data_IF_516087842443
#
_entry.id   IF_516087842443
#
_cell.length_a   1.000
_cell.length_b   1.000
_cell.length_c   1.000
_cell.angle_alpha   90.00
_cell.angle_beta   90.00
_cell.angle_gamma   90.00
#
_symmetry.space_group_name_H-M   'P 1'
#
loop_
_entity.id
_entity.type
_entity.pdbx_description
1 polymer ?
#
# COMPACT_ATOMS: atom_id res chain seq x y z
N UNK A 1 -36.57 2.63 18.60
CA UNK A 1 -36.65 3.84 17.41
C UNK A 1 -35.25 4.26 17.18
N UNK A 2 -34.02 4.04 17.76
CA UNK A 2 -32.90 3.89 17.23
C UNK A 2 -31.97 2.56 15.97
N UNK A 3 -32.58 1.62 16.13
CA UNK A 3 -32.03 0.42 15.55
C UNK A 3 -32.36 0.83 13.94
N UNK A 4 -33.62 1.65 13.94
CA UNK A 4 -34.48 1.59 11.99
C UNK A 4 -33.67 2.65 11.85
N UNK A 5 -32.92 3.84 12.16
CA UNK A 5 -31.70 4.69 11.53
C UNK A 5 -30.56 4.20 11.34
N UNK A 6 -30.07 3.62 12.45
CA UNK A 6 -28.74 2.10 11.79
C UNK A 6 -28.99 1.21 11.01
N UNK A 7 -29.89 1.15 10.86
CA UNK A 7 -30.08 -0.25 9.69
C UNK A 7 -30.06 0.57 8.05
N UNK A 8 -30.12 2.35 8.46
CA UNK A 8 -31.04 2.82 7.00
C UNK A 8 -29.44 3.62 6.74
N UNK A 9 -28.66 3.94 6.96
CA UNK A 9 -27.28 4.39 7.11
C UNK A 9 -26.36 3.49 6.92
N UNK A 10 -26.54 2.34 7.24
CA UNK A 10 -25.05 1.14 6.63
C UNK A 10 -25.71 0.39 5.21
N UNK A 11 -26.95 0.87 4.72
CA UNK A 11 -27.65 0.66 3.29
C UNK A 11 -26.56 1.81 2.38
N UNK A 12 -26.67 3.08 2.90
CA UNK A 12 -26.22 3.98 2.42
C UNK A 12 -24.65 4.18 1.21
N UNK A 13 -24.80 4.08 0.15
CA UNK A 13 -23.52 3.56 -0.83
C UNK A 13 -22.10 4.24 -0.29
N UNK A 14 -22.27 5.43 0.39
CA UNK A 14 -21.19 6.62 0.94
C UNK A 14 -20.34 5.79 2.38
N UNK A 15 -21.56 4.63 2.96
CA UNK A 15 -20.78 3.89 3.94
C UNK A 15 -20.20 2.17 3.65
N UNK A 16 -20.37 2.19 2.40
CA UNK A 16 -19.76 0.60 1.95
C UNK A 16 -18.60 0.87 1.59
N UNK A 17 -18.04 -0.08 1.43
CA UNK A 17 -16.68 -0.53 1.16
C UNK A 17 -16.60 -1.03 -0.23
N UNK A 18 -16.06 0.11 -0.78
CA UNK A 18 -15.67 0.24 -1.81
C UNK A 18 -15.67 -1.29 -2.80
N UNK A 19 -14.49 -2.26 -1.90
CA UNK A 19 -14.06 -3.27 -1.94
C UNK A 19 -14.79 -4.79 -1.44
N UNK A 20 -15.90 -4.44 -0.96
CA UNK A 20 -16.41 -5.45 -0.54
C UNK A 20 -16.07 -6.72 -0.79
N UNK A 21 -16.18 -7.91 0.28
CA UNK A 21 -15.96 -9.09 0.06
C UNK A 21 -17.55 -9.62 -0.56
N UNK A 22 -17.30 -10.44 -1.68
CA UNK A 22 -18.60 -11.31 -1.81
C UNK A 22 -19.26 -12.50 -0.62
N UNK A 23 -18.54 -12.33 0.38
CA UNK A 23 -19.08 -13.29 1.39
C UNK A 23 -19.89 -12.38 2.46
N UNK A 24 -20.61 -12.36 3.09
CA UNK A 24 -21.61 -12.16 4.06
C UNK A 24 -21.32 -12.53 5.43
N UNK A 25 -20.41 -11.88 6.68
CA UNK A 25 -20.09 -12.73 7.25
C UNK A 25 -20.86 -12.04 8.59
N UNK A 26 -20.96 -12.58 9.79
CA UNK A 26 -21.16 -12.09 11.08
C UNK A 26 -20.67 -11.04 11.77
N UNK A 27 -20.87 -9.80 11.93
CA UNK A 27 -19.92 -8.76 12.77
C UNK A 27 -19.34 -9.31 14.38
N UNK A 28 -18.14 -9.37 14.61
CA UNK A 28 -17.72 -10.19 15.89
C UNK A 28 -18.54 -9.30 16.94
N UNK A 29 -18.44 -7.75 16.93
CA UNK A 29 -18.88 -6.75 18.19
C UNK A 29 -20.36 -6.58 17.85
N UNK A 30 -21.07 -6.69 16.75
CA UNK A 30 -21.99 -6.26 17.10
C UNK A 30 -23.27 -7.23 16.72
N UNK A 31 -22.94 -8.64 15.80
CA UNK A 31 -23.69 -10.08 15.72
C UNK A 31 -24.57 -9.06 14.67
N UNK A 32 -24.24 -8.01 13.80
CA UNK A 32 -25.40 -8.06 12.36
C UNK A 32 -24.19 -8.34 11.53
N UNK A 33 -25.08 -9.38 10.15
CA UNK A 33 -24.57 -9.41 9.54
C UNK A 33 -24.20 -8.59 8.01
N UNK A 34 -22.82 -8.49 7.50
CA UNK A 34 -22.85 -7.38 6.91
C UNK A 34 -21.50 -7.99 5.70
N UNK A 35 -21.33 -7.30 4.85
CA UNK A 35 -20.22 -7.66 4.26
C UNK A 35 -18.99 -6.84 4.83
N UNK A 36 -17.96 -7.98 4.55
CA UNK A 36 -16.44 -6.87 5.25
C UNK A 36 -15.70 -6.68 4.27
N UNK A 37 -14.82 -5.84 4.34
CA UNK A 37 -13.74 -5.31 3.13
C UNK A 37 -13.21 -6.47 2.23
N UNK A 38 -12.33 -6.84 1.30
CA UNK A 38 -11.60 -7.95 0.57
C UNK A 38 -10.36 -8.14 1.95
N UNK A 39 -10.14 -9.30 2.26
CA UNK A 39 -8.84 -9.97 2.80
C UNK A 39 -7.47 -9.88 2.24
N UNK A 40 -7.18 -9.18 2.98
CA UNK A 40 -5.53 -8.54 2.37
C UNK A 40 -4.88 -9.95 1.98
N UNK A 41 -4.98 -11.44 2.04
CA UNK A 41 -4.36 -12.30 1.66
C UNK A 41 -4.88 -12.52 0.15
N UNK A 42 -5.84 -11.95 0.10
CA UNK A 42 -6.45 -12.30 -1.74
C UNK A 42 -5.52 -11.55 -2.54
N UNK A 43 -5.59 -9.83 -2.05
CA UNK A 43 -4.60 -9.46 -2.50
C UNK A 43 -3.18 -9.83 -2.89
N UNK A 44 -2.79 -10.34 -1.86
CA UNK A 44 -1.13 -11.12 -1.54
C UNK A 44 -1.47 -12.00 -2.80
N UNK A 45 -1.88 -13.45 -2.65
CA UNK A 45 -2.13 -13.94 -3.51
C UNK A 45 -2.36 -13.61 -4.98
N UNK A 46 -3.15 -12.98 -5.43
CA UNK A 46 -2.92 -12.01 -6.84
C UNK A 46 -1.49 -11.85 -6.94
N UNK A 47 -1.19 -10.72 -6.12
CA UNK A 47 0.23 -10.38 -6.50
C UNK A 47 1.03 -11.35 -6.78
N UNK A 48 1.35 -12.34 -5.86
CA UNK A 48 2.35 -13.46 -5.69
C UNK A 48 2.18 -13.87 -7.24
N UNK A 49 0.70 -14.57 -7.79
CA UNK A 49 0.88 -15.16 -9.32
C UNK A 49 1.16 -14.10 -10.41
N UNK A 50 1.24 -13.15 -9.92
CA UNK A 50 1.24 -12.12 -11.39
C UNK A 50 2.74 -11.90 -11.39
N UNK A 51 3.41 -12.07 -10.29
CA UNK A 51 4.79 -11.85 -9.89
C UNK A 51 5.49 -13.32 -10.39
N UNK A 52 4.53 -14.14 -11.00
CA UNK A 52 5.03 -15.42 -11.03
C UNK A 52 5.37 -15.30 -12.35
N UNK A 53 4.37 -15.14 -12.93
CA UNK A 53 3.94 -14.73 -14.41
C UNK A 53 4.91 -14.21 -14.77
N UNK A 54 5.18 -12.47 -14.38
CA UNK A 54 6.25 -11.54 -14.99
C UNK A 54 7.63 -12.44 -14.79
N UNK A 55 8.09 -13.71 -14.68
CA UNK A 55 9.19 -14.14 -14.04
C UNK A 55 10.15 -13.43 -12.80
N UNK A 56 9.96 -13.00 -12.34
CA UNK A 56 10.39 -11.95 -11.21
C UNK A 56 10.24 -12.47 -9.63
N UNK A 57 11.91 -13.08 -10.20
CA UNK A 57 13.03 -13.93 -8.80
C UNK A 57 12.34 -13.58 -7.62
N UNK A 58 12.01 -12.09 -7.30
CA UNK A 58 11.93 -11.42 -5.95
C UNK A 58 10.88 -11.27 -5.21
N UNK A 59 10.77 -11.43 -4.17
CA UNK A 59 9.68 -11.62 -3.62
C UNK A 59 9.20 -10.24 -3.46
N UNK A 60 7.49 -10.11 -4.11
CA UNK A 60 6.84 -8.86 -4.13
C UNK A 60 5.84 -8.88 -3.60
N UNK A 61 4.93 -7.81 -2.77
CA UNK A 61 4.27 -7.56 -1.56
C UNK A 61 3.43 -6.31 -2.19
N UNK A 62 2.31 -6.06 -1.72
CA UNK A 62 1.37 -5.07 -1.54
C UNK A 62 2.27 -3.62 -1.20
N UNK A 63 3.07 -4.09 -0.54
CA UNK A 63 4.14 -2.98 0.45
C UNK A 63 4.98 -2.33 -0.89
N UNK A 64 5.70 -3.02 -1.58
CA UNK A 64 6.57 -3.05 -2.24
C UNK A 64 5.93 -2.60 -3.53
N UNK A 65 4.51 -2.00 -3.77
CA UNK A 65 4.47 -1.19 -4.89
C UNK A 65 4.39 0.20 -4.35
N UNK A 66 3.72 0.46 -2.88
CA UNK A 66 3.87 1.62 -2.34
C UNK A 66 5.70 2.17 -2.37
N UNK A 67 6.41 1.01 -2.33
CA UNK A 67 7.66 1.85 -2.18
C UNK A 67 7.76 2.36 -3.57
N UNK A 68 7.57 1.46 -4.49
CA UNK A 68 8.10 1.84 -6.24
C UNK A 68 7.66 2.91 -6.25
N UNK A 69 6.51 3.27 -5.94
CA UNK A 69 5.90 4.54 -6.51
C UNK A 69 6.59 5.74 -5.54
N UNK A 70 6.82 5.61 -4.19
CA UNK A 70 7.68 7.13 -3.81
C UNK A 70 8.58 6.83 -4.04
N UNK A 71 9.34 5.75 -4.86
CA UNK A 71 10.90 6.32 -5.73
C UNK A 71 10.21 6.64 -6.67
N UNK A 72 9.64 6.43 -7.69
CA UNK A 72 9.35 6.73 -9.01
C UNK A 72 9.02 8.40 -8.51
N UNK A 73 8.20 9.10 -7.68
CA UNK A 73 7.68 10.40 -7.49
C UNK A 73 8.88 11.12 -6.84
N UNK A 74 9.67 10.32 -6.28
CA UNK A 74 11.33 10.96 -5.93
C UNK A 74 12.00 11.12 -6.99
N UNK A 75 11.96 10.32 -8.00
CA UNK A 75 12.75 10.67 -9.60
C UNK A 75 12.13 11.48 -10.30
N UNK A 76 11.13 11.89 -10.41
CA UNK A 76 10.50 13.02 -10.82
C UNK A 76 11.40 14.17 -10.12
N UNK A 77 11.80 14.40 -9.56
CA UNK A 77 11.89 15.45 -8.94
C UNK A 77 11.12 16.05 -7.68
N UNK A 78 10.01 15.25 -7.56
CA UNK A 78 9.17 15.70 -6.10
C UNK A 78 9.77 15.98 -4.77
N UNK A 79 9.77 16.42 -4.04
CA UNK A 79 9.81 16.82 -2.85
C UNK A 79 10.00 16.12 -1.44
N UNK A 80 10.62 15.70 -1.27
CA UNK A 80 9.80 14.74 -0.15
C UNK A 80 8.76 15.04 0.86
N UNK A 81 8.64 16.26 1.05
CA UNK A 81 7.60 16.90 1.96
C UNK A 81 6.17 16.13 1.40
N UNK A 82 6.21 17.15 -0.06
CA UNK A 82 5.23 16.45 -1.32
C UNK A 82 4.55 15.24 -1.12
N UNK A 83 5.38 14.15 -1.10
CA UNK A 83 5.80 12.97 -1.23
C UNK A 83 5.03 12.43 0.23
N UNK A 84 5.46 12.59 0.95
CA UNK A 84 4.81 12.48 2.48
C UNK A 84 3.48 12.73 2.99
N UNK A 85 2.89 14.15 2.33
CA UNK A 85 1.57 14.76 2.36
C UNK A 85 0.81 13.59 1.19
N UNK A 86 1.23 12.96 0.23
CA UNK A 86 0.70 12.27 -0.53
C UNK A 86 0.63 10.73 -0.45
N UNK A 87 1.23 10.40 0.59
CA UNK A 87 1.26 8.87 1.57
C UNK A 87 0.76 8.72 2.60
N UNK A 88 0.53 9.94 3.05
CA UNK A 88 -0.04 10.20 4.98
C UNK A 88 0.75 9.71 5.66
N UNK A 89 1.71 9.66 5.30
CA UNK A 89 2.77 9.02 6.45
C UNK A 89 3.11 10.33 7.50
N UNK A 90 2.69 9.77 8.99
CA UNK A 90 3.03 10.61 10.51
C UNK A 90 4.66 10.82 10.20
N UNK A 91 5.19 9.94 10.03
CA UNK A 91 6.85 9.41 10.38
C UNK A 91 7.47 10.24 9.36
N UNK A 92 9.08 10.44 8.75
CA UNK A 92 9.76 10.64 7.96
C UNK A 92 10.62 9.25 7.75
N UNK A 93 10.60 8.40 8.68
CA UNK A 93 11.65 7.49 9.22
C UNK A 93 11.70 6.22 8.00
N UNK A 94 10.25 6.13 6.99
CA UNK A 94 10.24 5.57 6.02
C UNK A 94 10.52 5.94 4.89
N UNK A 95 10.60 6.68 4.85
CA UNK A 95 10.86 8.13 3.64
C UNK A 95 12.14 7.85 3.05
N UNK A 96 13.33 8.47 4.44
CA UNK A 96 14.26 8.34 4.30
C UNK A 96 15.19 6.62 3.81
N UNK A 97 14.20 5.82 3.78
CA UNK A 97 14.75 4.79 3.03
C UNK A 97 14.86 4.38 1.75
N UNK A 98 13.85 5.57 0.99
CA UNK A 98 13.84 5.46 -0.22
C UNK A 98 14.80 6.41 -1.14
N UNK A 99 15.01 7.37 -0.13
CA UNK A 99 16.61 7.87 -0.56
C UNK A 99 18.14 8.07 -0.44
N UNK A 100 17.91 6.72 0.54
CA UNK A 100 19.04 5.51 0.29
C UNK A 100 18.89 5.13 -0.91
N UNK A 101 18.24 5.01 -1.68
CA UNK A 101 18.16 4.00 -2.78
C UNK A 101 17.94 5.45 -4.16
N UNK A 102 17.72 6.12 -3.78
CA UNK A 102 18.06 7.36 -4.74
C UNK A 102 19.24 8.12 -4.42
N UNK A 103 19.91 7.80 -4.07
CA UNK A 103 21.09 7.79 -3.82
C UNK A 103 21.67 7.81 -5.69
N UNK A 104 21.87 8.91 -6.23
CA UNK A 104 22.83 8.57 -7.38
C UNK A 104 24.59 8.56 -6.55
N UNK A 105 24.19 7.54 -6.37
CA UNK A 105 25.32 6.63 -5.18
C UNK A 105 26.53 6.38 -6.02
N UNK A 106 26.95 6.53 -7.01
CA UNK A 106 28.27 6.28 -7.80
C UNK A 106 29.24 6.91 -8.48
N UNK A 107 28.64 8.67 -8.25
CA UNK A 107 29.44 9.93 -8.92
C UNK A 107 30.11 10.77 -8.02
N UNK A 108 30.02 10.38 -6.84
CA UNK A 108 30.79 11.11 -6.18
C UNK A 108 31.79 10.46 -5.07
N UNK A 109 32.05 8.97 -5.05
CA UNK A 109 32.77 8.46 -4.51
C UNK A 109 33.57 7.25 -5.50
N UNK A 110 34.33 7.20 -5.70
CA UNK A 110 35.05 5.89 -6.60
C UNK A 110 35.13 4.66 -5.36
N UNK A 111 35.13 3.59 -5.81
CA UNK A 111 35.60 2.87 -4.67
C UNK A 111 37.14 2.57 -4.78
N UNK A 112 38.02 2.42 -4.13
CA UNK A 112 39.57 2.31 -3.68
C UNK A 112 39.65 0.99 -4.92
N UNK A 113 39.28 0.17 -4.69
CA UNK A 113 39.01 -0.99 -5.73
C UNK A 113 39.16 -0.82 -7.19
N UNK A 114 38.14 0.04 -7.64
CA UNK A 114 37.90 0.82 -9.00
C UNK A 114 39.45 1.03 -9.53
N UNK A 115 39.98 1.69 -8.94
CA UNK A 115 41.65 1.85 -9.46
C UNK A 115 42.55 1.15 -9.48
N UNK A 116 42.41 -0.40 -9.64
CA UNK A 116 43.41 -1.44 -9.10
C UNK A 116 43.38 -2.07 -10.82
#
# INVERSE_FOLDING_TARGET
MTDKLLSYFYKAFGWQYVFSSRNVALAPRSGIKRCHHVDTSVINKAIKSSVYQCGIVKRVSAHKFQYSLATHLLQTGMDRRTIQALLGYADLQTTMIYTHVLRRGGQGVKSPFDSL
#
